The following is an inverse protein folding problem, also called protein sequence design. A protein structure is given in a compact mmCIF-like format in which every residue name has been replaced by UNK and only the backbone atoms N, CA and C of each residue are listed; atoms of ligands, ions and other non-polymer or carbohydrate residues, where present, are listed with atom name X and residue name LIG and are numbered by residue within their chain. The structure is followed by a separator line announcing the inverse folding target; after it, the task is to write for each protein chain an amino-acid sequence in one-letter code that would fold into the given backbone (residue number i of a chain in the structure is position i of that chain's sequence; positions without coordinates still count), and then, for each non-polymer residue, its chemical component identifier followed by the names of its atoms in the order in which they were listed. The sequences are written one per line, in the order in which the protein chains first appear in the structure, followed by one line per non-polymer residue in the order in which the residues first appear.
data_IF_225120726873
#
_entry.id   IF_225120726873
#
_cell.length_a   1.000
_cell.length_b   1.000
_cell.length_c   1.000
_cell.angle_alpha   90.00
_cell.angle_beta   90.00
_cell.angle_gamma   90.00
#
_symmetry.space_group_name_H-M   'P 1'
#
loop_
_entity.id
_entity.type
_entity.pdbx_description
1 polymer ?
#
# COMPACT_ATOMS: atom_id res chain seq x y z
N UNK A 1 6.14 13.15 -56.23
CA UNK A 1 5.10 13.46 -55.13
C UNK A 1 4.39 11.72 -55.21
N UNK A 2 4.86 11.28 -53.82
CA UNK A 2 5.26 11.35 -52.71
C UNK A 2 5.44 9.98 -52.00
N UNK A 3 6.96 10.00 -51.42
CA UNK A 3 7.19 8.39 -50.85
C UNK A 3 6.76 8.80 -49.26
N UNK A 4 5.52 7.32 -48.56
CA UNK A 4 5.39 7.78 -48.00
C UNK A 4 5.76 6.06 -47.08
N UNK A 5 6.97 5.71 -46.66
CA UNK A 5 7.77 4.72 -45.90
C UNK A 5 7.15 4.37 -44.66
N UNK A 6 6.09 3.40 -44.86
CA UNK A 6 5.77 2.89 -43.25
C UNK A 6 6.44 2.12 -42.11
N UNK A 7 7.26 2.95 -41.69
CA UNK A 7 7.92 2.67 -40.40
C UNK A 7 7.01 2.06 -39.59
N UNK A 8 7.67 1.06 -40.19
CA UNK A 8 7.25 -0.36 -38.18
C UNK A 8 8.27 0.05 -37.36
N UNK A 9 8.24 0.79 -36.71
CA UNK A 9 8.63 0.51 -35.31
C UNK A 9 8.23 -1.00 -34.71
N UNK A 10 9.48 -2.18 -34.93
CA UNK A 10 9.98 -2.90 -34.26
C UNK A 10 10.49 -2.68 -32.83
N UNK A 11 9.73 -2.82 -32.11
CA UNK A 11 10.09 -3.21 -30.62
C UNK A 11 10.88 -4.40 -30.52
N UNK A 12 12.18 -4.07 -30.87
CA UNK A 12 13.44 -5.46 -30.31
C UNK A 12 13.32 -5.23 -28.99
N UNK A 13 12.94 -6.06 -28.31
CA UNK A 13 12.93 -6.60 -26.81
C UNK A 13 13.90 -7.37 -26.75
N UNK A 14 15.26 -6.35 -26.29
CA UNK A 14 16.58 -6.93 -26.30
C UNK A 14 16.60 -8.32 -25.07
N UNK A 15 16.69 -9.27 -25.43
CA UNK A 15 16.36 -10.07 -23.62
C UNK A 15 17.12 -9.58 -22.87
N UNK A 16 18.02 -8.31 -22.65
CA UNK A 16 18.45 -8.12 -21.50
C UNK A 16 17.07 -7.02 -20.19
N UNK A 17 16.36 -6.27 -21.37
CA UNK A 17 14.83 -5.86 -20.67
C UNK A 17 14.37 -6.48 -19.80
N UNK A 18 14.09 -7.71 -19.86
CA UNK A 18 13.29 -8.77 -19.09
C UNK A 18 13.98 -8.69 -17.92
N UNK A 19 15.41 -9.10 -17.80
CA UNK A 19 16.00 -9.18 -16.36
C UNK A 19 16.40 -7.69 -15.80
N UNK A 20 16.01 -6.52 -16.15
CA UNK A 20 16.27 -5.60 -15.54
C UNK A 20 14.75 -5.06 -15.27
N UNK A 21 13.41 -5.52 -15.31
CA UNK A 21 12.45 -5.85 -14.58
C UNK A 21 11.89 -6.63 -13.35
N UNK A 22 13.23 -7.95 -13.31
CA UNK A 22 12.72 -8.41 -12.72
C UNK A 22 13.77 -9.00 -11.44
N UNK A 23 14.96 -8.00 -11.30
CA UNK A 23 16.30 -8.40 -10.53
C UNK A 23 16.18 -7.04 -9.78
N UNK A 24 15.18 -6.53 -8.59
CA UNK A 24 14.87 -6.14 -7.12
C UNK A 24 15.23 -6.51 -6.05
N UNK A 25 16.28 -7.66 -6.32
CA UNK A 25 17.01 -7.69 -4.66
C UNK A 25 17.67 -6.46 -4.48
N UNK A 26 17.00 -5.35 -4.23
CA UNK A 26 17.77 -4.51 -3.60
C UNK A 26 19.22 -4.84 -1.98
N UNK A 27 19.81 -4.37 -2.07
CA UNK A 27 20.78 -4.81 -1.50
C UNK A 27 19.74 -5.08 0.39
N UNK A 28 19.12 -6.14 0.38
CA UNK A 28 18.75 -6.33 1.61
C UNK A 28 19.63 -7.14 2.82
N UNK A 29 19.10 -6.37 4.04
CA UNK A 29 20.15 -6.71 5.01
C UNK A 29 20.19 -8.43 5.74
N UNK A 30 21.83 -8.90 5.69
CA UNK A 30 21.58 -10.28 6.14
C UNK A 30 21.18 -11.01 7.33
N UNK A 31 20.33 -11.86 6.51
CA UNK A 31 19.37 -12.94 7.31
C UNK A 31 17.93 -12.38 7.00
N UNK A 32 17.77 -11.50 5.89
CA UNK A 32 16.40 -11.45 5.52
C UNK A 32 16.01 -12.46 5.15
N UNK A 33 14.42 -12.61 5.56
CA UNK A 33 13.91 -13.88 5.46
C UNK A 33 12.33 -13.29 4.72
N UNK A 34 11.86 -13.04 3.36
CA UNK A 34 10.80 -13.14 2.62
C UNK A 34 9.51 -14.15 3.05
N UNK A 35 8.92 -14.20 4.24
CA UNK A 35 7.82 -15.48 4.11
C UNK A 35 6.83 -15.07 3.37
N UNK A 36 6.21 -14.11 2.69
CA UNK A 36 5.23 -13.46 2.13
C UNK A 36 5.45 -12.56 0.68
N UNK A 37 5.53 -12.93 -0.37
CA UNK A 37 5.35 -12.16 -1.28
C UNK A 37 4.86 -10.56 -1.01
N UNK A 38 5.84 -9.13 -2.05
CA UNK A 38 5.16 -7.69 -1.38
C UNK A 38 4.07 -8.11 -2.16
N UNK A 39 3.28 -7.26 -1.75
CA UNK A 39 1.83 -6.63 -1.87
C UNK A 39 0.52 -7.70 -1.38
N UNK A 40 0.88 -9.05 -1.02
CA UNK A 40 0.09 -10.14 -0.56
C UNK A 40 -0.65 -9.39 1.06
N UNK A 41 -0.45 -8.69 1.53
CA UNK A 41 -1.05 -7.75 3.14
C UNK A 41 -2.12 -6.93 1.87
N UNK A 42 -3.18 -6.73 1.97
CA UNK A 42 -4.51 -6.25 1.64
C UNK A 42 -4.65 -4.75 2.18
N UNK A 43 -3.43 -3.85 2.50
CA UNK A 43 -3.52 -2.72 3.10
C UNK A 43 -4.49 -2.23 3.23
N UNK A 44 -5.18 -1.05 3.57
CA UNK A 44 -5.85 0.37 3.20
C UNK A 44 -4.77 1.29 3.01
N UNK A 45 -4.45 2.17 1.82
CA UNK A 45 -3.88 3.06 1.76
C UNK A 45 -4.90 4.16 1.24
N UNK A 46 -5.70 4.35 1.19
CA UNK A 46 -6.98 5.12 1.17
C UNK A 46 -8.00 5.26 2.04
N UNK A 47 -7.65 5.71 3.69
CA UNK A 47 -8.78 5.32 4.76
C UNK A 47 -9.80 6.22 4.44
N UNK A 48 -11.37 6.06 4.26
CA UNK A 48 -12.09 7.05 4.48
C UNK A 48 -12.58 6.26 6.06
N UNK A 49 -12.57 8.06 6.71
CA UNK A 49 -12.97 7.84 7.97
C UNK A 49 -15.06 8.75 8.13
N UNK A 50 -15.61 7.99 9.04
CA UNK A 50 -16.94 8.26 9.40
C UNK A 50 -16.95 8.78 10.98
N UNK A 51 -17.96 9.75 11.22
CA UNK A 51 -18.45 10.01 12.19
C UNK A 51 -18.62 8.70 13.70
N UNK A 52 -17.98 9.10 15.09
CA UNK A 52 -18.61 7.72 15.24
C UNK A 52 -19.56 6.99 15.93
N UNK A 53 -20.64 7.72 15.76
CA UNK A 53 -21.89 7.90 15.82
C UNK A 53 -22.53 6.65 14.63
N UNK A 54 -21.70 7.16 13.83
CA UNK A 54 -22.40 6.50 11.76
C UNK A 54 -21.14 5.65 12.13
N UNK A 55 -19.98 5.18 12.55
CA UNK A 55 -19.49 4.03 12.29
C UNK A 55 -20.12 2.72 12.65
N UNK A 56 -19.84 1.76 11.43
CA UNK A 56 -20.68 0.29 11.57
C UNK A 56 -19.82 -0.60 12.48
N UNK A 57 -19.86 -0.33 13.64
CA UNK A 57 -19.47 -1.52 14.88
C UNK A 57 -19.90 -1.24 16.04
N UNK A 58 -19.76 -2.07 17.13
CA UNK A 58 -20.45 -2.34 18.02
C UNK A 58 -20.04 -1.44 18.85
N UNK A 59 -20.79 -0.67 20.02
CA UNK A 59 -20.98 0.27 20.68
C UNK A 59 -19.53 0.13 22.05
N UNK A 60 -19.70 -1.26 21.75
CA UNK A 60 -18.36 -1.77 23.06
C UNK A 60 -16.84 -2.41 22.30
N UNK A 61 -17.12 -1.92 21.54
CA UNK A 61 -15.71 -3.01 20.11
C UNK A 61 -14.69 -1.96 20.48
N UNK A 62 -13.59 -2.66 20.38
CA UNK A 62 -12.19 -2.13 20.73
C UNK A 62 -11.72 -1.37 19.52
N UNK A 63 -11.05 -0.66 19.52
CA UNK A 63 -10.37 0.19 18.43
C UNK A 63 -8.84 0.59 18.77
N UNK A 64 -8.23 0.52 18.34
CA UNK A 64 -6.55 1.12 17.94
C UNK A 64 -6.84 3.10 17.83
N UNK A 65 -6.80 3.68 18.80
CA UNK A 65 -6.70 5.14 18.89
C UNK A 65 -5.50 5.72 18.38
N UNK A 66 -5.35 6.89 17.89
CA UNK A 66 -4.18 7.96 17.38
C UNK A 66 -4.68 8.68 17.82
N UNK A 67 -3.71 9.61 18.31
CA UNK A 67 -3.62 10.92 18.76
C UNK A 67 -2.13 11.63 18.07
N UNK A 68 -2.69 12.76 17.11
CA UNK A 68 -1.44 13.56 16.63
C UNK A 68 -2.29 15.28 16.63
N UNK A 69 -0.96 15.67 17.17
CA UNK A 69 -1.40 17.46 17.10
C UNK A 69 -2.97 17.35 17.43
N UNK A 70 -3.37 17.04 18.45
CA UNK A 70 -4.55 17.15 18.49
C UNK A 70 -6.12 16.30 17.67
N UNK A 71 -5.50 15.82 16.58
CA UNK A 71 -6.41 15.03 15.85
C UNK A 71 -6.66 13.64 16.47
N UNK A 72 -7.81 13.26 16.40
CA UNK A 72 -8.19 11.93 17.17
C UNK A 72 -8.40 10.61 15.64
N UNK A 73 -8.02 10.00 15.45
CA UNK A 73 -8.62 8.42 14.52
C UNK A 73 -8.94 7.72 15.26
N UNK A 74 -9.62 6.61 14.98
CA UNK A 74 -10.09 5.02 15.90
C UNK A 74 -10.08 4.35 14.45
N UNK A 75 -9.54 2.90 14.99
CA UNK A 75 -9.33 2.18 13.52
C UNK A 75 -9.90 1.05 14.10
N UNK A 76 -11.15 0.41 13.84
CA UNK A 76 -11.81 -0.80 14.15
C UNK A 76 -10.57 -1.66 14.13
N UNK A 77 -10.34 -2.64 15.10
CA UNK A 77 -9.62 -3.42 15.17
C UNK A 77 -10.61 -5.15 14.72
N UNK A 78 -11.48 -4.77 14.57
CA UNK A 78 -12.24 -6.24 12.99
C UNK A 78 -11.76 -5.78 12.03
N UNK A 79 -11.51 -4.80 11.28
CA UNK A 79 -11.43 -4.34 10.35
C UNK A 79 -9.65 -4.83 9.90
N UNK A 80 -9.49 -4.39 10.69
CA UNK A 80 -7.42 -4.70 11.43
C UNK A 80 -7.64 -6.15 11.30
N UNK A 81 -8.14 -6.88 11.56
CA UNK A 81 -8.19 -8.56 11.40
C UNK A 81 -8.07 -8.71 9.88
N UNK A 82 -8.63 -8.05 9.12
CA UNK A 82 -8.94 -8.27 7.59
C UNK A 82 -7.73 -7.80 7.12
N UNK A 83 -7.56 -6.49 7.05
CA UNK A 83 -6.65 -5.93 6.62
C UNK A 83 -5.23 -5.45 7.04
N UNK A 84 -4.63 -6.38 8.21
CA UNK A 84 -3.32 -5.58 8.73
C UNK A 84 -3.05 -4.34 9.40
N UNK A 85 -2.81 -3.98 8.39
CA UNK A 85 -2.39 -2.32 8.25
C UNK A 85 -3.20 -1.29 7.77
N UNK A 86 -2.99 -0.27 7.76
CA UNK A 86 -3.89 1.46 7.65
C UNK A 86 -3.03 2.25 7.21
N UNK A 87 -2.17 2.43 6.34
CA UNK A 87 -1.33 3.56 5.85
C UNK A 87 -2.16 4.80 6.01
N UNK A 88 -1.61 5.50 6.76
CA UNK A 88 -2.49 6.50 7.26
C UNK A 88 -1.56 8.30 7.31
N UNK A 89 -2.04 9.53 7.20
CA UNK A 89 -2.15 10.58 7.11
C UNK A 89 -2.32 11.70 8.02
N UNK A 90 -1.89 12.18 8.82
CA UNK A 90 -2.34 13.43 9.66
C UNK A 90 -1.17 14.61 9.16
N UNK A 91 -2.18 15.95 8.98
CA UNK A 91 -0.84 16.78 8.11
C UNK A 91 0.35 16.32 7.67
N UNK A 92 1.41 16.44 7.61
CA UNK A 92 2.75 15.66 7.26
C UNK A 92 2.94 14.60 8.02
N UNK A 93 2.65 13.93 9.16
CA UNK A 93 2.88 12.96 9.60
C UNK A 93 2.22 11.75 9.61
N UNK A 94 3.20 10.88 8.31
CA UNK A 94 2.79 9.59 7.58
C UNK A 94 2.74 8.58 8.66
N UNK A 95 2.25 7.36 8.81
CA UNK A 95 1.93 6.08 9.75
C UNK A 95 1.26 5.09 9.25
N UNK A 96 1.77 4.02 10.16
CA UNK A 96 1.31 2.64 9.72
C UNK A 96 0.06 2.60 11.11
N UNK A 97 -0.87 1.79 11.11
CA UNK A 97 -1.74 1.65 11.92
C UNK A 97 -1.88 0.11 11.67
N UNK A 98 -1.26 -1.02 12.55
CA UNK A 98 -0.92 -2.10 12.77
C UNK A 98 -1.76 -3.18 14.10
N UNK A 99 -2.19 -4.29 13.48
CA UNK A 99 -2.39 -5.52 14.61
C UNK A 99 -2.05 -6.82 14.10
#
# INVERSE_FOLDING_TARGET
MTYISRLAFMLVLAPGFTSMLYSQTENLPKGFEQIIPRGQIAAISQPHFVQGDSANIAGDSWVLGVVIDGHARAYSLNLLNSHEVVNDRIGNIAFAAVW
#
